data_IF_473736833516
#
_entry.id   IF_473736833516
#
_cell.length_a   1.000
_cell.length_b   1.000
_cell.length_c   1.000
_cell.angle_alpha   90.00
_cell.angle_beta   90.00
_cell.angle_gamma   90.00
#
_symmetry.space_group_name_H-M   'P 1'
#
loop_
_entity.id
_entity.type
_entity.pdbx_description
1 polymer ?
#
# COMPACT_ATOMS: atom_id res chain seq x y z
N UNK A 1 13.75 -55.76 2.93
CA UNK A 1 13.88 -55.57 1.33
C UNK A 1 12.70 -53.98 1.17
N UNK A 2 14.13 -53.14 0.69
CA UNK A 2 14.93 -53.49 -0.44
C UNK A 2 14.36 -51.87 -1.54
N UNK A 3 14.96 -51.10 -1.37
CA UNK A 3 14.70 -50.16 -2.76
C UNK A 3 13.59 -48.64 -2.76
N UNK A 4 14.44 -47.38 -3.25
CA UNK A 4 14.93 -46.76 -3.44
C UNK A 4 14.67 -45.26 -3.24
N UNK A 5 16.24 -44.89 -2.82
CA UNK A 5 15.76 -43.25 -2.85
C UNK A 5 16.08 -42.58 -4.66
N UNK A 6 16.00 -41.51 -4.93
CA UNK A 6 16.31 -40.98 -6.44
C UNK A 6 16.33 -39.59 -6.20
N UNK A 7 16.83 -38.90 -5.26
CA UNK A 7 17.44 -37.51 -5.84
C UNK A 7 17.86 -37.48 -6.59
N UNK A 8 17.16 -36.23 -7.58
CA UNK A 8 17.16 -36.03 -9.05
C UNK A 8 18.07 -34.79 -8.64
N UNK A 9 19.44 -34.62 -8.45
CA UNK A 9 20.63 -33.38 -8.91
C UNK A 9 20.41 -33.13 -10.40
N UNK A 10 20.30 -31.90 -10.67
CA UNK A 10 20.56 -31.94 -12.52
C UNK A 10 22.24 -31.16 -12.27
N UNK A 11 23.14 -31.58 -12.89
CA UNK A 11 24.28 -31.37 -13.33
C UNK A 11 24.01 -30.33 -14.16
N UNK A 12 24.47 -29.19 -14.14
CA UNK A 12 24.63 -27.68 -14.96
C UNK A 12 25.87 -28.05 -15.80
N UNK A 13 25.78 -27.79 -16.91
CA UNK A 13 26.67 -28.16 -17.71
C UNK A 13 28.01 -26.95 -17.99
N UNK A 14 29.43 -27.33 -18.08
CA UNK A 14 30.36 -26.52 -19.23
C UNK A 14 30.46 -25.33 -18.77
N UNK A 15 31.04 -24.75 -17.75
CA UNK A 15 32.50 -23.71 -18.05
C UNK A 15 33.23 -23.92 -17.87
N UNK A 16 34.06 -23.59 -19.71
CA UNK A 16 35.05 -23.54 -19.47
C UNK A 16 36.06 -22.41 -18.82
N UNK A 17 36.80 -23.20 -18.00
CA UNK A 17 37.92 -22.87 -17.10
C UNK A 17 38.91 -22.50 -18.15
N UNK A 18 38.97 -21.23 -18.25
CA UNK A 18 40.49 -21.00 -18.71
C UNK A 18 41.59 -20.76 -17.74
N UNK A 19 42.04 -21.54 -17.80
CA UNK A 19 43.49 -21.37 -16.49
C UNK A 19 44.32 -20.79 -17.24
N UNK A 20 44.40 -19.60 -16.30
CA UNK A 20 45.36 -18.63 -16.83
C UNK A 20 46.68 -18.76 -15.81
N UNK A 21 47.77 -19.52 -16.59
CA UNK A 21 48.87 -19.50 -16.09
C UNK A 21 49.80 -18.77 -15.49
N UNK A 22 49.70 -18.27 -14.15
CA UNK A 22 50.61 -17.00 -13.61
C UNK A 22 52.20 -18.05 -12.98
N UNK A 23 53.16 -18.20 -13.83
CA UNK A 23 54.75 -18.50 -13.69
C UNK A 23 55.01 -17.96 -12.71
N UNK A 24 55.14 -18.94 -11.90
CA UNK A 24 55.81 -18.50 -10.25
C UNK A 24 57.09 -18.95 -9.94
N UNK A 25 58.17 -18.16 -11.11
CA UNK A 25 59.70 -18.38 -11.17
C UNK A 25 60.06 -18.89 -9.78
N UNK A 26 60.41 -20.09 -8.93
CA UNK A 26 61.41 -20.30 -8.02
C UNK A 26 62.51 -21.19 -8.78
N UNK A 27 63.42 -20.54 -8.77
CA UNK A 27 65.09 -21.21 -9.14
C UNK A 27 65.19 -22.42 -8.17
N UNK A 28 65.31 -23.57 -8.84
CA UNK A 28 66.04 -24.76 -8.15
C UNK A 28 67.47 -25.58 -9.27
N UNK A 29 68.61 -25.46 -9.39
CA UNK A 29 69.26 -25.26 -10.20
C UNK A 29 69.52 -26.40 -10.91
N UNK A 30 69.96 -26.28 -12.21
CA UNK A 30 70.40 -27.11 -13.77
C UNK A 30 71.45 -26.06 -13.96
N UNK A 31 72.20 -26.95 -15.10
CA UNK A 31 73.90 -26.12 -15.70
C UNK A 31 72.90 -25.03 -16.34
N UNK A 32 73.26 -24.02 -16.24
CA UNK A 32 73.31 -22.89 -17.12
C UNK A 32 73.28 -22.88 -18.83
N UNK A 33 72.36 -23.57 -19.55
CA UNK A 33 72.51 -23.16 -21.05
C UNK A 33 71.85 -21.49 -21.09
N UNK A 34 73.26 -20.84 -20.90
CA UNK A 34 72.66 -19.38 -21.64
C UNK A 34 71.92 -19.59 -22.96
N UNK A 35 70.17 -19.48 -23.01
CA UNK A 35 69.03 -19.32 -23.96
C UNK A 35 69.68 -17.74 -24.25
N UNK A 36 70.89 -17.26 -24.95
CA UNK A 36 70.33 -16.06 -25.42
C UNK A 36 69.57 -15.17 -25.87
N UNK A 37 68.85 -14.40 -24.91
CA UNK A 37 67.46 -13.56 -25.47
C UNK A 37 67.63 -13.52 -26.65
N UNK A 38 66.55 -14.38 -27.53
CA UNK A 38 66.26 -13.50 -28.77
C UNK A 38 65.53 -12.35 -28.43
N UNK A 39 65.06 -11.16 -29.30
CA UNK A 39 64.42 -10.32 -29.63
C UNK A 39 63.23 -11.17 -29.37
N UNK A 40 62.18 -10.29 -28.65
CA UNK A 40 60.81 -10.53 -29.18
C UNK A 40 60.26 -10.35 -30.56
N UNK A 41 60.10 -11.29 -31.11
CA UNK A 41 59.41 -11.08 -33.23
C UNK A 41 57.98 -9.90 -33.02
N UNK A 42 58.21 -9.45 -33.99
CA UNK A 42 56.61 -8.62 -34.54
C UNK A 42 55.55 -9.33 -34.56
N UNK A 43 55.67 -10.61 -34.26
CA UNK A 43 54.15 -11.53 -34.06
C UNK A 43 53.79 -11.65 -32.35
N UNK A 44 55.12 -11.65 -31.80
CA UNK A 44 54.80 -12.09 -30.01
C UNK A 44 54.03 -10.19 -30.16
N UNK A 45 54.97 -9.18 -30.65
CA UNK A 45 54.28 -7.79 -30.28
C UNK A 45 52.29 -7.63 -30.82
N UNK A 46 52.34 -8.24 -32.02
CA UNK A 46 51.00 -7.98 -32.65
C UNK A 46 49.78 -9.45 -31.36
N UNK A 47 50.73 -10.32 -31.10
CA UNK A 47 49.68 -11.21 -30.13
C UNK A 47 49.47 -10.56 -29.23
N UNK A 48 50.86 -10.46 -28.35
CA UNK A 48 50.35 -9.50 -26.39
C UNK A 48 49.85 -8.19 -26.99
N UNK A 49 49.64 -7.32 -28.14
CA UNK A 49 48.63 -6.61 -28.20
C UNK A 49 46.85 -6.82 -28.42
N UNK A 50 46.90 -8.09 -28.89
CA UNK A 50 45.74 -8.41 -29.12
C UNK A 50 45.20 -9.47 -27.96
N UNK A 51 46.21 -9.70 -27.06
CA UNK A 51 45.52 -9.96 -25.96
C UNK A 51 45.20 -9.05 -24.34
N UNK A 52 45.85 -7.58 -24.49
CA UNK A 52 45.53 -6.48 -24.27
C UNK A 52 44.00 -6.00 -24.49
N UNK A 53 43.73 -6.04 -25.92
CA UNK A 53 42.93 -5.71 -26.22
C UNK A 53 41.53 -6.22 -25.76
N UNK A 54 41.96 -7.52 -25.67
CA UNK A 54 40.47 -8.53 -25.44
C UNK A 54 40.80 -8.81 -23.93
N UNK A 55 41.67 -8.60 -23.32
CA UNK A 55 42.04 -8.25 -21.70
C UNK A 55 40.77 -6.66 -21.49
N UNK A 56 40.92 -5.94 -22.16
CA UNK A 56 40.50 -4.68 -21.78
C UNK A 56 38.49 -4.94 -21.80
N UNK A 57 38.46 -5.62 -22.90
CA UNK A 57 37.10 -6.02 -23.43
C UNK A 57 36.53 -6.26 -22.48
N UNK A 58 37.42 -7.22 -21.70
CA UNK A 58 36.54 -8.55 -20.25
C UNK A 58 36.24 -7.91 -19.41
N UNK A 59 37.26 -6.32 -18.97
CA UNK A 59 37.07 -5.80 -18.07
C UNK A 59 35.62 -4.79 -17.95
N UNK A 60 35.72 -4.05 -19.47
CA UNK A 60 34.92 -3.35 -19.63
C UNK A 60 33.23 -4.14 -19.74
N UNK A 61 33.19 -5.59 -20.11
CA UNK A 61 31.84 -6.12 -20.37
C UNK A 61 31.32 -6.57 -18.17
N UNK A 62 32.48 -6.60 -17.67
CA UNK A 62 32.57 -6.82 -16.07
C UNK A 62 31.40 -5.97 -15.29
N UNK A 63 32.43 -4.91 -16.22
CA UNK A 63 31.66 -3.57 -15.18
C UNK A 63 30.46 -2.89 -15.69
N UNK A 64 29.78 -3.51 -16.92
CA UNK A 64 28.61 -2.97 -17.33
C UNK A 64 27.32 -4.15 -16.35
N UNK A 65 27.97 -5.75 -16.22
CA UNK A 65 27.20 -6.31 -15.44
C UNK A 65 26.89 -5.96 -14.50
N UNK A 66 28.16 -5.29 -13.55
CA UNK A 66 28.34 -5.10 -12.10
C UNK A 66 27.22 -3.59 -12.22
N UNK A 67 27.42 -2.83 -12.96
CA UNK A 67 25.79 -1.39 -13.27
C UNK A 67 24.66 -2.10 -13.31
N UNK A 68 24.41 -3.17 -14.30
CA UNK A 68 23.54 -3.99 -14.12
C UNK A 68 22.56 -4.88 -13.29
N UNK A 69 23.64 -5.12 -12.38
CA UNK A 69 23.46 -5.56 -11.23
C UNK A 69 23.34 -4.53 -10.48
N UNK A 70 23.50 -3.72 -9.89
CA UNK A 70 23.12 -2.41 -9.26
C UNK A 70 21.77 -2.12 -9.87
N UNK A 71 21.43 -1.77 -10.88
CA UNK A 71 20.12 -1.36 -11.51
C UNK A 71 18.83 -2.59 -11.22
N UNK A 72 19.55 -3.92 -10.93
CA UNK A 72 18.62 -5.34 -10.94
C UNK A 72 17.87 -4.76 -9.33
N UNK A 73 19.34 -4.57 -8.43
CA UNK A 73 19.08 -4.49 -7.24
C UNK A 73 17.91 -3.04 -6.66
N UNK A 74 18.29 -2.09 -7.43
CA UNK A 74 17.91 -0.78 -6.50
C UNK A 74 16.06 -1.34 -7.68
N UNK A 75 15.96 -1.65 -8.56
CA UNK A 75 14.70 -2.01 -8.85
C UNK A 75 13.42 -3.25 -8.31
N UNK A 76 14.58 -3.69 -7.52
CA UNK A 76 13.80 -4.77 -7.03
C UNK A 76 13.15 -4.27 -5.64
N UNK A 77 14.25 -3.32 -4.72
CA UNK A 77 13.59 -2.58 -4.10
C UNK A 77 12.84 -1.35 -4.19
N UNK A 78 12.68 -0.76 -4.98
CA UNK A 78 11.57 -0.01 -5.56
C UNK A 78 10.23 -0.95 -5.92
N UNK A 79 10.35 -1.91 -6.53
CA UNK A 79 9.00 -2.94 -6.43
C UNK A 79 8.22 -3.14 -5.37
N UNK A 80 8.87 -3.55 -4.04
CA UNK A 80 9.20 -3.48 -2.75
C UNK A 80 8.09 -2.18 -1.92
N UNK A 81 8.91 -1.11 -2.56
CA UNK A 81 7.91 -0.28 -1.79
C UNK A 81 6.81 0.14 -2.62
N UNK A 82 6.85 -0.36 -4.19
CA UNK A 82 5.40 0.12 -4.79
C UNK A 82 4.02 -1.07 -4.42
N UNK A 83 4.76 -2.12 -3.80
CA UNK A 83 4.33 -3.18 -3.20
C UNK A 83 3.59 -2.66 -1.84
N UNK A 84 4.42 -2.31 -1.00
CA UNK A 84 3.61 -1.89 0.44
C UNK A 84 2.79 -0.63 0.34
N UNK A 85 3.30 0.46 -0.71
CA UNK A 85 1.89 1.44 -0.85
C UNK A 85 1.08 1.16 -1.49
N UNK A 86 0.62 -0.22 -2.67
CA UNK A 86 -0.44 -0.63 -2.67
C UNK A 86 -1.37 -1.43 -1.64
N UNK A 87 -0.54 -2.41 -1.07
CA UNK A 87 -0.87 -3.01 0.44
C UNK A 87 -1.65 -1.84 1.66
N UNK A 88 -0.68 -0.93 1.21
CA UNK A 88 -1.59 0.03 2.31
C UNK A 88 -2.62 1.08 1.76
N UNK A 89 -2.92 1.60 0.85
CA UNK A 89 -3.51 1.66 0.15
C UNK A 89 -4.84 1.33 0.19
N UNK A 90 -5.22 -0.28 -0.06
CA UNK A 90 -5.81 -1.15 0.20
C UNK A 90 -6.20 -1.39 1.43
N UNK A 91 -5.29 -1.48 2.55
CA UNK A 91 -5.85 -1.41 3.88
C UNK A 91 -6.84 -0.14 3.95
N UNK A 92 -6.36 1.03 3.49
CA UNK A 92 -6.77 2.23 3.91
C UNK A 92 -8.89 2.70 3.16
N UNK A 93 -8.39 1.63 1.82
CA UNK A 93 -9.91 1.49 1.26
C UNK A 93 -10.69 0.40 1.80
N UNK A 94 -10.23 -0.44 3.18
CA UNK A 94 -11.12 -1.62 3.00
C UNK A 94 -11.14 -1.12 4.48
N UNK A 95 -10.76 0.01 5.05
CA UNK A 95 -11.34 0.49 6.52
C UNK A 95 -12.50 1.54 6.35
N UNK A 96 -12.23 2.14 5.21
CA UNK A 96 -13.62 3.51 4.33
C UNK A 96 -14.53 2.64 4.21
N UNK A 97 -14.49 1.93 3.59
CA UNK A 97 -15.35 1.05 3.10
C UNK A 97 -16.26 -0.03 4.46
N UNK A 98 -15.22 0.02 5.12
CA UNK A 98 -15.95 -0.61 6.17
C UNK A 98 -16.70 0.21 7.08
N UNK A 99 -16.06 1.42 7.31
CA UNK A 99 -17.42 2.77 7.98
C UNK A 99 -18.10 2.69 7.18
N UNK A 100 -18.33 2.95 6.10
CA UNK A 100 -19.09 2.81 4.91
C UNK A 100 -20.24 2.22 5.19
N UNK A 101 -19.33 1.05 5.42
CA UNK A 101 -20.78 0.23 5.68
C UNK A 101 -21.63 -0.44 7.27
N UNK A 102 -21.11 0.19 8.07
CA UNK A 102 -21.43 0.69 9.53
C UNK A 102 -22.41 1.37 9.66
N UNK A 103 -22.02 3.28 8.91
CA UNK A 103 -22.96 4.15 8.51
C UNK A 103 -24.31 3.99 7.84
N UNK A 104 -24.18 3.09 6.83
CA UNK A 104 -25.48 2.44 6.12
C UNK A 104 -26.04 1.58 7.04
N UNK A 105 -25.45 1.00 7.75
CA UNK A 105 -26.23 -0.57 8.58
C UNK A 105 -26.88 0.52 9.62
N UNK A 106 -26.53 1.34 10.43
CA UNK A 106 -26.73 2.53 11.29
C UNK A 106 -28.38 2.79 10.88
N UNK A 107 -28.22 3.76 9.66
CA UNK A 107 -28.84 4.76 8.84
C UNK A 107 -30.65 3.47 8.72
N UNK A 108 -30.38 1.72 7.89
CA UNK A 108 -31.23 1.42 7.84
C UNK A 108 -31.69 0.69 8.82
N UNK A 109 -30.95 0.60 10.28
CA UNK A 109 -31.76 0.08 11.79
C UNK A 109 -32.59 1.18 11.83
N UNK A 110 -32.10 2.51 11.69
CA UNK A 110 -32.92 3.78 11.97
C UNK A 110 -34.22 3.64 11.36
N UNK A 111 -34.17 3.82 9.84
CA UNK A 111 -35.33 3.96 8.83
C UNK A 111 -36.16 2.68 9.39
N UNK A 112 -36.14 1.38 9.62
CA UNK A 112 -36.70 0.63 9.83
C UNK A 112 -37.63 0.50 11.31
N UNK A 113 -36.83 1.44 12.38
CA UNK A 113 -37.54 1.46 13.42
C UNK A 113 -38.60 2.22 13.58
N UNK A 114 -38.56 3.56 12.32
CA UNK A 114 -39.22 4.75 12.44
C UNK A 114 -40.01 4.24 11.12
N UNK A 115 -40.07 3.22 10.15
CA UNK A 115 -41.39 2.34 10.04
C UNK A 115 -41.72 1.46 10.42
N UNK A 116 -42.08 0.84 11.72
CA UNK A 116 -42.59 0.07 12.54
C UNK A 116 -43.45 1.35 13.16
N UNK A 117 -42.33 2.23 14.09
CA UNK A 117 -43.79 3.29 14.48
C UNK A 117 -44.73 3.91 13.42
N UNK A 118 -44.37 4.22 12.63
CA UNK A 118 -45.57 5.02 11.58
C UNK A 118 -46.69 3.56 11.85
N UNK A 119 -45.88 2.28 11.46
CA UNK A 119 -46.81 1.35 11.20
C UNK A 119 -48.33 0.87 12.53
N UNK A 120 -47.54 1.52 14.03
CA UNK A 120 -47.94 1.37 14.92
C UNK A 120 -49.34 2.41 15.22
N UNK A 121 -48.29 4.02 14.56
CA UNK A 121 -49.55 5.12 14.84
C UNK A 121 -50.58 4.62 13.53
N UNK A 122 -50.55 3.67 12.45
CA UNK A 122 -51.62 3.13 11.60
C UNK A 122 -52.48 2.76 12.11
N UNK A 123 -52.00 1.23 13.06
CA UNK A 123 -52.76 0.22 13.93
C UNK A 123 -53.62 0.90 14.84
N UNK A 124 -53.35 2.04 15.60
CA UNK A 124 -53.78 2.55 16.73
C UNK A 124 -55.29 3.09 16.12
N UNK A 125 -54.80 4.24 15.01
CA UNK A 125 -56.05 4.31 14.48
C UNK A 125 -57.02 4.00 13.90
N UNK A 126 -56.48 2.88 12.89
CA UNK A 126 -57.81 1.80 12.65
C UNK A 126 -58.11 1.28 13.85
N UNK A 127 -57.64 1.20 14.94
CA UNK A 127 -58.39 0.62 16.61
C UNK A 127 -59.11 1.85 16.92
N UNK A 128 -59.20 2.82 16.90
CA UNK A 128 -60.06 3.79 17.27
C UNK A 128 -61.08 3.61 16.70
N UNK A 129 -60.68 3.56 15.11
CA UNK A 129 -61.74 4.17 13.95
C UNK A 129 -62.71 2.46 14.34
N UNK A 130 -62.57 1.38 14.19
CA UNK A 130 -63.45 0.68 14.46
C UNK A 130 -63.85 0.30 15.74
N UNK A 131 -63.52 0.64 17.15
CA UNK A 131 -64.61 1.39 18.37
C UNK A 131 -65.47 2.07 18.06
N UNK A 132 -64.89 3.47 17.16
CA UNK A 132 -65.99 4.74 17.22
C UNK A 132 -66.88 4.19 15.97
N UNK A 133 -66.89 3.25 15.14
CA UNK A 133 -67.60 3.03 13.71
C UNK A 133 -68.44 1.89 14.13
N UNK A 134 -69.09 1.15 15.14
CA UNK A 134 -69.61 0.47 15.70
C UNK A 134 -70.91 0.73 16.84
N UNK A 135 -71.01 2.51 16.72
CA UNK A 135 -72.24 2.76 17.72
C UNK A 135 -73.52 2.43 16.74
N UNK A 136 -74.28 1.93 16.20
CA UNK A 136 -75.33 1.60 16.01
C UNK A 136 -76.18 2.32 16.74
N UNK A 137 -75.96 2.00 18.30
CA UNK A 137 -77.14 3.10 19.28
C UNK A 137 -76.96 4.32 19.43
N UNK A 138 -76.24 4.66 18.67
CA UNK A 138 -75.71 6.27 18.51
C UNK A 138 -76.65 6.97 17.57
N UNK A 139 -77.34 6.27 16.33
CA UNK A 139 -77.67 6.43 15.45
C UNK A 139 -79.21 6.61 15.63
N UNK A 140 -79.66 5.70 16.52
CA UNK A 140 -81.03 5.91 17.31
C UNK A 140 -80.80 7.16 18.24
N UNK A 141 -79.70 7.21 18.66
CA UNK A 141 -80.11 8.73 19.86
C UNK A 141 -79.81 10.05 18.60
N UNK A 142 -79.12 9.43 17.63
CA UNK A 142 -79.34 10.60 16.53
C UNK A 142 -80.62 11.20 15.70
N UNK A 143 -81.64 10.66 15.88
CA UNK A 143 -82.68 10.66 15.01
C UNK A 143 -83.98 11.32 16.36
N UNK A 144 -83.34 11.46 17.40
CA UNK A 144 -84.15 12.05 18.55
C UNK A 144 -84.33 13.11 19.04
N UNK A 145 -83.25 13.91 19.11
CA UNK A 145 -83.69 15.64 19.47
C UNK A 145 -82.14 15.97 19.13
N UNK A 146 -82.21 17.62 18.35
CA UNK A 146 -81.43 18.33 18.45
C UNK A 146 -79.96 18.09 17.62
N UNK A 147 -79.92 18.23 16.56
CA UNK A 147 -80.27 19.69 15.50
C UNK A 147 -79.04 19.82 14.31
N UNK A 148 -79.34 20.09 13.09
CA UNK A 148 -78.54 20.25 12.20
C UNK A 148 -77.38 20.99 12.28
N UNK A 149 -76.96 21.63 13.88
CA UNK A 149 -75.26 21.88 13.93
C UNK A 149 -74.36 21.13 14.66
N UNK A 150 -74.83 19.50 15.38
CA UNK A 150 -74.29 18.56 16.01
C UNK A 150 -74.01 18.10 14.70
N UNK A 151 -75.19 17.64 13.60
CA UNK A 151 -74.29 16.92 12.55
C UNK A 151 -73.02 17.46 11.57
N UNK A 152 -73.10 19.33 11.31
CA UNK A 152 -72.13 19.62 10.58
C UNK A 152 -70.71 19.81 11.40
N UNK A 153 -70.73 19.66 13.04
CA UNK A 153 -69.52 19.23 13.84
C UNK A 153 -68.54 18.63 13.72
N UNK A 154 -70.01 17.27 13.39
CA UNK A 154 -69.51 15.84 13.25
C UNK A 154 -69.26 15.67 12.21
N UNK A 155 -69.71 15.97 11.16
CA UNK A 155 -68.99 15.58 9.69
C UNK A 155 -67.44 16.41 9.61
N UNK A 156 -67.29 17.81 10.02
CA UNK A 156 -65.87 18.19 10.49
C UNK A 156 -65.26 17.42 11.18
N UNK A 157 -65.62 16.93 12.23
CA UNK A 157 -64.82 15.75 13.41
C UNK A 157 -63.97 14.73 12.01
N UNK A 158 -65.69 13.83 11.25
CA UNK A 158 -65.07 12.30 10.64
C UNK A 158 -64.54 12.99 9.14
N UNK A 159 -64.14 14.58 8.99
CA UNK A 159 -63.23 14.69 7.65
C UNK A 159 -62.10 15.29 8.68
N UNK A 160 -61.77 15.42 9.83
CA UNK A 160 -60.43 15.48 10.23
C UNK A 160 -59.42 13.94 11.06
N UNK A 161 -60.65 12.98 10.66
CA UNK A 161 -60.37 11.54 11.29
C UNK A 161 -60.14 11.10 10.32
N UNK A 162 -60.27 11.21 9.09
CA UNK A 162 -60.43 10.66 7.70
C UNK A 162 -58.84 11.23 7.10
N UNK A 163 -58.94 12.70 7.41
CA UNK A 163 -57.70 13.55 6.59
C UNK A 163 -56.50 12.99 8.08
N UNK A 164 -56.60 12.57 8.98
CA UNK A 164 -55.14 11.96 10.14
C UNK A 164 -54.70 10.24 9.34
N UNK A 165 -56.22 9.83 8.80
CA UNK A 165 -56.07 8.23 8.64
C UNK A 165 -55.27 8.19 7.16
N UNK A 166 -55.82 8.90 6.16
CA UNK A 166 -54.53 9.45 4.86
C UNK A 166 -53.29 9.41 5.39
N UNK A 167 -53.04 10.70 5.95
CA UNK A 167 -51.99 11.10 6.52
C UNK A 167 -50.68 10.06 6.92
N UNK A 168 -51.45 8.94 7.93
CA UNK A 168 -50.96 7.79 8.41
C UNK A 168 -50.37 6.60 7.55
N UNK A 169 -51.36 6.90 6.56
CA UNK A 169 -50.97 5.60 5.79
C UNK A 169 -50.09 6.10 4.39
N UNK A 170 -49.85 7.35 4.18
CA UNK A 170 -48.97 7.77 3.35
C UNK A 170 -47.62 8.09 4.43
N UNK A 171 -47.31 7.96 5.59
CA UNK A 171 -45.87 8.22 6.63
C UNK A 171 -45.71 6.61 6.54
N UNK A 172 -46.85 5.66 6.68
CA UNK A 172 -46.05 4.52 6.98
C UNK A 172 -45.55 3.93 5.37
N UNK A 173 -46.20 4.42 4.22
CA UNK A 173 -45.39 3.88 3.23
C UNK A 173 -44.45 4.52 2.97
N UNK A 174 -44.15 6.23 2.83
CA UNK A 174 -42.82 6.42 3.22
C UNK A 174 -41.90 6.03 3.85
N UNK A 175 -42.08 5.59 4.97
CA UNK A 175 -41.38 5.31 5.97
C UNK A 175 -40.50 3.55 5.61
N UNK A 176 -42.14 2.89 5.04
CA UNK A 176 -41.61 1.32 4.65
C UNK A 176 -40.74 1.58 3.41
N UNK A 177 -41.02 2.38 2.11
CA UNK A 177 -40.13 2.97 1.09
C UNK A 177 -38.40 3.18 2.13
N UNK A 178 -38.34 3.86 2.43
CA UNK A 178 -36.97 4.46 3.01
C UNK A 178 -36.57 3.53 3.78
N UNK A 179 -37.17 2.58 4.26
CA UNK A 179 -36.53 1.46 5.09
C UNK A 179 -36.10 0.69 4.25
N UNK A 180 -36.91 0.10 3.95
CA UNK A 180 -36.37 0.01 2.29
C UNK A 180 -35.07 -0.13 1.50
N UNK A 181 -34.92 0.83 1.02
CA UNK A 181 -34.34 1.48 0.41
C UNK A 181 -32.42 1.65 0.94
N UNK A 182 -32.82 1.78 2.25
CA UNK A 182 -31.71 2.01 3.17
C UNK A 182 -31.19 1.03 3.65
N UNK A 183 -31.86 -0.65 3.68
CA UNK A 183 -31.59 -1.69 3.65
C UNK A 183 -31.09 -2.05 2.48
N UNK A 184 -31.21 -2.33 1.11
CA UNK A 184 -30.33 -2.09 -0.04
C UNK A 184 -28.87 -1.58 0.37
N UNK A 185 -29.29 -0.42 1.02
CA UNK A 185 -28.04 0.34 0.17
C UNK A 185 -27.04 -0.48 1.21
N UNK A 186 -27.17 -0.58 2.59
CA UNK A 186 -26.58 -0.82 3.96
C UNK A 186 -25.83 -2.66 3.27
N UNK A 187 -27.03 -3.40 2.15
CA UNK A 187 -26.38 -4.77 2.17
C UNK A 187 -25.85 -4.15 0.73
N UNK A 188 -25.40 -3.46 -0.01
CA UNK A 188 -24.55 -3.26 -1.08
C UNK A 188 -23.05 -2.49 -0.27
N UNK A 189 -22.74 -1.94 0.64
CA UNK A 189 -22.01 -1.28 1.12
C UNK A 189 -21.18 -2.40 2.11
N UNK A 190 -21.81 -3.26 2.82
CA UNK A 190 -21.17 -4.48 3.24
C UNK A 190 -20.93 -5.76 2.57
N UNK A 191 -21.54 -5.54 1.30
CA UNK A 191 -20.60 -5.85 -0.12
C UNK A 191 -19.49 -5.70 -0.51
N UNK A 192 -19.17 -4.52 -0.57
CA UNK A 192 -18.02 -2.90 -0.91
C UNK A 192 -16.85 -3.44 0.10
N UNK A 193 -17.39 -3.72 1.93
CA UNK A 193 -15.78 -3.68 2.34
C UNK A 193 -15.90 -4.86 2.45
N UNK A 194 -16.77 -6.40 1.73
CA UNK A 194 -16.52 -7.41 2.04
C UNK A 194 -14.93 -7.75 1.07
N UNK A 195 -15.66 -6.84 -0.44
CA UNK A 195 -14.41 -7.01 -1.52
C UNK A 195 -13.36 -6.54 -0.96
N UNK A 196 -13.14 -5.17 -0.55
CA UNK A 196 -12.30 -4.19 -0.13
C UNK A 196 -11.35 -4.79 0.44
N UNK A 197 -12.00 -5.69 1.90
CA UNK A 197 -11.22 -6.80 2.33
C UNK A 197 -10.34 -7.58 2.29
N UNK A 198 -10.69 -8.49 1.26
CA UNK A 198 -10.24 -9.33 -0.07
C UNK A 198 -9.49 -8.74 -0.46
N UNK A 199 -9.14 -7.65 -1.42
CA UNK A 199 -8.60 -7.09 -2.03
C UNK A 199 -7.13 -6.31 -1.09
N UNK A 200 -7.37 -6.19 0.17
CA UNK A 200 -6.40 -5.74 0.83
C UNK A 200 -5.40 -7.33 1.67
N UNK A 201 -6.27 -8.34 1.72
CA UNK A 201 -5.60 -9.49 1.75
C UNK A 201 -4.97 -9.77 0.82
N UNK A 202 -5.53 -9.85 -0.74
CA UNK A 202 -4.50 -9.95 -2.37
C UNK A 202 -3.41 -8.95 -1.85
N UNK A 203 -3.70 -8.01 -1.68
CA UNK A 203 -2.28 -6.74 -1.82
C UNK A 203 -0.89 -7.42 -0.98
N UNK A 204 -1.47 -7.76 0.19
CA UNK A 204 -0.82 -8.37 1.49
C UNK A 204 0.21 -9.37 0.54
N UNK A 205 -0.70 -10.39 0.00
CA UNK A 205 -0.25 -11.37 -0.20
C UNK A 205 0.92 -11.21 -1.70
N UNK A 206 0.49 -10.60 -1.99
CA UNK A 206 1.53 -10.04 -3.07
C UNK A 206 2.72 -8.71 -2.94
N UNK A 207 2.57 -8.05 -1.54
CA UNK A 207 3.94 -7.19 -1.30
C UNK A 207 4.57 -8.05 -0.68
N UNK A 208 3.88 -9.60 0.28
CA UNK A 208 5.36 -10.55 0.79
C UNK A 208 5.77 -11.47 -0.19
N UNK A 209 5.01 -11.55 -1.80
CA UNK A 209 5.88 -12.39 -2.37
C UNK A 209 6.85 -11.48 -3.11
N UNK A 210 6.62 -10.27 -3.27
CA UNK A 210 7.28 -9.06 -3.80
C UNK A 210 8.86 -9.02 -3.09
N UNK A 211 8.51 -8.88 -1.71
CA UNK A 211 9.40 -8.61 -0.60
C UNK A 211 10.54 -10.40 -0.95
N UNK A 212 10.08 -11.00 -0.97
CA UNK A 212 10.72 -12.62 -0.93
C UNK A 212 11.62 -12.30 -2.47
N UNK A 213 10.84 -12.31 -3.30
CA UNK A 213 11.49 -12.15 -4.80
C UNK A 213 12.61 -11.07 -5.06
N UNK A 214 12.41 -9.53 -4.27
CA UNK A 214 13.45 -9.33 -4.24
C UNK A 214 14.67 -9.18 -2.92
N UNK A 215 14.45 -10.31 -1.94
CA UNK A 215 15.83 -10.81 -1.41
C UNK A 215 16.19 -11.58 -1.83
N UNK A 216 15.79 -12.47 -2.78
CA UNK A 216 16.23 -13.27 -3.42
C UNK A 216 16.58 -13.02 -4.50
N UNK A 217 16.33 -11.77 -5.46
CA UNK A 217 16.67 -10.78 -6.56
C UNK A 217 18.26 -10.33 -6.10
N UNK A 218 18.12 -9.50 -5.05
CA UNK A 218 19.56 -8.68 -4.04
C UNK A 218 20.72 -9.70 -3.33
N UNK A 219 20.23 -10.72 -2.80
CA UNK A 219 21.16 -11.97 -2.39
C UNK A 219 22.07 -12.61 -4.09
N UNK A 220 21.11 -12.82 -4.73
CA UNK A 220 22.06 -13.22 -5.99
C UNK A 220 22.41 -12.33 -6.64
N UNK A 221 22.09 -10.97 -6.66
CA UNK A 221 23.05 -9.84 -7.20
C UNK A 221 24.31 -9.47 -6.48
N UNK A 222 23.72 -9.21 -5.09
CA UNK A 222 25.03 -9.19 -4.40
C UNK A 222 26.19 -10.67 -4.30
N UNK A 223 26.02 -12.19 -4.85
CA UNK A 223 26.85 -13.07 -4.72
C UNK A 223 27.74 -13.02 -5.96
N UNK A 224 27.28 -12.22 -7.36
CA UNK A 224 27.37 -12.14 -8.98
C UNK A 224 28.71 -11.01 -8.10
N UNK A 225 27.92 -9.98 -7.91
CA UNK A 225 28.78 -8.90 -7.73
C UNK A 225 29.90 -9.42 -7.23
N UNK A 226 29.74 -10.11 -6.04
CA UNK A 226 31.35 -10.06 -5.00
C UNK A 226 32.42 -11.08 -6.02
N UNK A 227 32.07 -11.91 -7.21
CA UNK A 227 32.72 -12.35 -8.25
C UNK A 227 33.51 -12.04 -8.90
N UNK A 228 32.83 -10.73 -9.97
CA UNK A 228 33.00 -9.72 -10.66
C UNK A 228 33.56 -8.79 -9.98
N UNK A 229 33.63 -8.71 -8.93
CA UNK A 229 34.73 -7.46 -8.05
C UNK A 229 36.26 -8.06 -8.15
N UNK A 230 35.88 -9.88 -7.58
CA UNK A 230 37.36 -10.30 -7.49
C UNK A 230 38.28 -10.55 -8.25
N UNK A 231 37.07 -10.81 -10.00
CA UNK A 231 38.13 -11.28 -11.02
C UNK A 231 38.49 -9.73 -11.80
N UNK A 232 37.71 -8.67 -11.75
CA UNK A 232 38.14 -7.72 -11.96
C UNK A 232 39.13 -7.01 -11.33
N UNK A 233 39.61 -7.34 -9.82
CA UNK A 233 40.58 -7.16 -9.18
C UNK A 233 41.91 -8.01 -9.60
N UNK A 234 41.78 -8.86 -10.30
CA UNK A 234 42.25 -9.82 -10.69
C UNK A 234 43.67 -9.43 -12.52
N UNK A 235 42.28 -8.86 -12.65
CA UNK A 235 42.21 -8.20 -14.07
C UNK A 235 43.21 -7.49 -14.19
N UNK A 236 42.93 -6.40 -13.02
CA UNK A 236 43.36 -5.14 -12.74
C UNK A 236 44.93 -4.78 -12.10
N UNK A 237 45.40 -6.06 -11.27
CA UNK A 237 45.92 -6.56 -10.45
C UNK A 237 46.25 -5.42 -9.28
N UNK A 238 45.01 -5.34 -8.49
CA UNK A 238 44.52 -4.29 -7.63
C UNK A 238 43.94 -5.27 -6.38
N UNK A 239 43.53 -4.87 -5.05
CA UNK A 239 43.18 -5.33 -4.36
C UNK A 239 41.35 -5.64 -4.44
N UNK A 240 40.69 -6.46 -4.02
CA UNK A 240 38.79 -6.49 -3.86
C UNK A 240 38.52 -5.33 -3.58
N UNK A 241 39.51 -5.00 -2.08
CA UNK A 241 38.67 -4.02 -1.44
C UNK A 241 38.62 -2.29 -2.25
N UNK A 242 40.01 -2.14 -2.85
CA UNK A 242 40.11 -0.67 -3.98
C UNK A 242 39.06 -0.90 -5.25
N UNK A 243 38.82 -2.09 -5.45
CA UNK A 243 38.20 -2.49 -6.55
C UNK A 243 36.54 -2.48 -6.24
N UNK A 244 36.08 -2.58 -4.86
CA UNK A 244 34.83 -2.72 -4.21
C UNK A 244 34.42 -1.23 -4.38
N UNK A 245 35.32 -0.44 -3.16
CA UNK A 245 35.35 0.97 -3.13
C UNK A 245 34.93 1.90 -4.04
N UNK A 246 35.98 1.57 -5.72
CA UNK A 246 35.55 2.22 -6.85
C UNK A 246 34.16 1.67 -7.40
N UNK A 247 33.87 0.58 -7.17
CA UNK A 247 32.40 0.38 -7.44
C UNK A 247 31.27 0.70 -6.95
N UNK A 248 31.35 0.68 -5.64
CA UNK A 248 30.37 1.27 -4.59
C UNK A 248 30.14 3.58 -5.04
N UNK A 249 31.55 4.08 -5.46
CA UNK A 249 31.64 5.43 -5.59
C UNK A 249 30.81 5.45 -6.90
N UNK A 250 30.94 4.72 -7.88
CA UNK A 250 30.13 4.81 -9.52
C UNK A 250 28.84 4.44 -9.17
N UNK A 251 28.16 3.50 -8.49
CA UNK A 251 26.30 3.30 -8.02
C UNK A 251 26.25 4.38 -7.48
N UNK A 252 27.20 4.85 -5.93
CA UNK A 252 26.33 6.41 -5.40
C UNK A 252 26.79 7.45 -6.59
N UNK A 253 27.24 7.73 -7.63
CA UNK A 253 27.16 8.75 -8.59
C UNK A 253 25.70 8.95 -9.61
N UNK A 254 26.18 6.94 -9.71
CA UNK A 254 24.51 6.79 -10.45
C UNK A 254 23.16 7.44 -10.13
N UNK A 255 23.27 7.09 -8.74
CA UNK A 255 22.31 7.15 -7.86
C UNK A 255 22.10 8.79 -7.86
N UNK A 256 22.88 9.19 -7.71
CA UNK A 256 22.77 10.80 -7.32
C UNK A 256 22.37 11.40 -8.41
N UNK A 257 22.91 11.09 -10.00
CA UNK A 257 22.22 11.65 -10.76
C UNK A 257 20.67 10.86 -11.07
N UNK A 258 20.27 10.04 -10.98
CA UNK A 258 18.97 9.78 -11.10
C UNK A 258 18.34 10.19 -9.87
N UNK A 259 18.63 10.69 -9.22
CA UNK A 259 17.89 11.68 -7.96
C UNK A 259 17.41 13.32 -8.68
N UNK A 260 18.97 13.52 -8.88
CA UNK A 260 18.76 15.10 -9.55
C UNK A 260 17.42 15.33 -10.61
N UNK A 261 17.87 14.04 -11.52
CA UNK A 261 17.52 14.07 -13.22
C UNK A 261 15.52 14.24 -12.55
N UNK A 262 14.96 13.20 -11.03
CA UNK A 262 14.10 13.16 -11.43
C UNK A 262 13.41 14.44 -10.67
N UNK A 263 14.04 15.11 -9.55
CA UNK A 263 14.02 16.36 -9.05
C UNK A 263 13.44 17.45 -10.31
N UNK A 264 14.39 17.36 -10.94
CA UNK A 264 14.02 18.50 -12.32
C UNK A 264 12.60 18.00 -13.48
N UNK A 265 12.95 16.88 -13.39
CA UNK A 265 11.61 16.56 -14.15
C UNK A 265 10.32 17.01 -12.83
N UNK A 266 10.06 17.08 -11.84
CA UNK A 266 9.43 16.96 -10.73
C UNK A 266 8.64 18.51 -11.21
N UNK A 267 10.25 19.47 -10.90
CA UNK A 267 10.19 20.93 -11.06
C UNK A 267 9.48 21.64 -12.19
N UNK A 268 10.25 21.16 -13.62
CA UNK A 268 9.35 21.17 -14.76
C UNK A 268 7.91 20.99 -14.96
N UNK A 269 7.26 19.71 -14.41
CA UNK A 269 5.60 19.61 -14.43
C UNK A 269 5.20 20.52 -13.38
N UNK A 270 5.36 21.28 -12.14
CA UNK A 270 4.76 22.63 -11.39
C UNK A 270 4.89 23.91 -12.05
N UNK A 271 5.95 23.54 -12.77
CA UNK A 271 5.95 25.22 -13.46
C UNK A 271 5.05 25.53 -14.75
N UNK A 272 5.40 24.47 -15.29
CA UNK A 272 4.05 24.30 -16.62
C UNK A 272 2.68 24.04 -15.88
N UNK A 273 2.26 23.66 -14.86
CA UNK A 273 0.73 24.02 -14.62
C UNK A 273 0.69 25.19 -14.18
N UNK A 274 1.10 26.22 -13.44
CA UNK A 274 0.99 27.72 -13.61
C UNK A 274 0.44 28.66 -14.03
N UNK A 275 0.15 28.50 -15.30
CA UNK A 275 -0.15 29.27 -16.30
C UNK A 275 -2.21 29.19 -16.32
N UNK A 276 -2.68 29.39 -15.80
CA UNK A 276 -3.72 29.79 -16.09
C UNK A 276 -4.81 30.56 -14.99
N UNK A 277 -4.60 31.81 -14.87
CA UNK A 277 -5.73 32.82 -14.50
C UNK A 277 -5.17 34.12 -14.59
N UNK A 278 -5.34 34.65 -15.70
CA UNK A 278 -5.38 35.93 -16.11
C UNK A 278 -7.03 36.69 -16.22
N UNK A 279 -7.57 37.36 -15.12
CA UNK A 279 -8.65 38.56 -15.10
C UNK A 279 -10.03 38.12 -15.70
N UNK A 280 -10.47 38.45 -14.24
CA UNK A 280 -11.30 40.00 -14.39
C UNK A 280 -12.13 39.88 -13.03
N UNK A 281 -12.45 40.93 -12.13
CA UNK A 281 -12.80 40.79 -11.03
C UNK A 281 -14.17 41.18 -10.66
N UNK A 282 -14.51 40.96 -9.82
CA UNK A 282 -15.49 41.44 -9.36
C UNK A 282 -15.77 41.73 -7.37
N UNK A 283 -15.43 42.80 -6.99
CA UNK A 283 -15.76 42.60 -5.32
C UNK A 283 -16.79 41.95 -4.82
N UNK A 284 -16.25 41.16 -4.00
CA UNK A 284 -16.86 40.70 -2.86
C UNK A 284 -16.38 40.40 -1.29
N UNK A 285 -16.28 41.51 -0.29
CA UNK A 285 -16.08 40.57 0.89
C UNK A 285 -16.61 39.90 1.30
N UNK A 286 -16.18 38.74 2.16
CA UNK A 286 -16.12 38.88 3.67
C UNK A 286 -15.27 37.92 4.57
N UNK A 287 -15.30 37.45 6.06
CA UNK A 287 -15.58 38.57 6.80
C UNK A 287 -13.83 37.92 7.52
N UNK A 288 -13.36 39.10 8.42
CA UNK A 288 -12.02 38.98 9.39
C UNK A 288 -12.49 37.47 10.27
N UNK A 289 -10.92 36.44 10.21
CA UNK A 289 -11.01 35.64 11.51
C UNK A 289 -9.18 35.76 11.99
N UNK A 290 -8.97 36.43 12.98
CA UNK A 290 -7.68 36.28 13.98
C UNK A 290 -6.67 35.40 13.46
N UNK A 291 -5.25 36.32 13.19
CA UNK A 291 -3.88 35.89 13.21
C UNK A 291 -3.70 34.59 14.39
N UNK A 292 -2.73 33.63 13.91
CA UNK A 292 -2.43 32.78 14.01
C UNK A 292 -1.33 32.93 15.59
N UNK A 293 -1.35 32.18 16.20
CA UNK A 293 -1.12 32.76 17.59
C UNK A 293 0.68 31.60 16.87
N UNK A 294 1.64 31.98 17.47
CA UNK A 294 3.07 31.93 17.45
C UNK A 294 3.41 31.11 18.87
N UNK A 295 3.63 29.53 18.11
CA UNK A 295 4.59 28.77 19.16
C UNK A 295 6.03 28.67 19.61
N UNK A 296 6.74 29.32 19.52
CA UNK A 296 7.92 29.32 19.92
C UNK A 296 8.09 27.66 20.59
N UNK A 297 9.27 27.50 20.05
CA UNK A 297 9.96 25.75 20.86
C UNK A 297 10.80 26.46 21.46
N UNK A 298 10.73 26.25 22.51
CA UNK A 298 11.70 26.84 24.25
C UNK A 298 11.78 25.55 25.50
N UNK A 299 12.51 24.64 25.23
CA UNK A 299 13.28 24.08 26.97
C UNK A 299 12.48 22.65 27.13
N UNK A 300 13.17 21.73 26.84
CA UNK A 300 14.12 20.95 27.91
C UNK A 300 12.74 20.65 29.20
N UNK A 301 12.79 19.19 29.46
CA UNK A 301 12.38 18.49 30.38
C UNK A 301 13.00 17.05 30.34
N UNK A 302 13.92 16.73 31.11
CA UNK A 302 15.04 15.73 31.04
C UNK A 302 13.67 14.41 31.95
N UNK A 303 14.06 13.42 31.65
CA UNK A 303 13.21 11.85 31.88
C UNK A 303 14.08 12.01 33.46
N UNK A 304 13.23 11.52 34.29
CA UNK A 304 13.94 11.26 36.07
C UNK A 304 14.59 9.99 35.72
N UNK A 305 15.93 9.52 36.76
CA UNK A 305 16.43 8.57 36.52
C UNK A 305 16.01 7.39 37.79
N UNK A 306 15.89 6.53 37.41
CA UNK A 306 16.02 5.43 38.50
C UNK A 306 17.00 4.91 38.47
N UNK A 307 18.02 4.80 39.18
CA UNK A 307 19.14 3.61 39.73
C UNK A 307 19.06 3.67 41.27
N UNK A 308 19.66 2.88 41.83
CA UNK A 308 20.04 1.23 41.77
C UNK A 308 18.86 -0.03 42.56
N UNK A 309 19.64 -1.08 42.27
CA UNK A 309 19.63 -2.46 42.49
C UNK A 309 19.91 -2.92 43.82
N UNK A 310 19.22 -3.73 44.73
CA UNK A 310 20.15 -4.49 45.34
C UNK A 310 19.58 -5.85 45.13
N UNK A 311 21.03 -6.58 44.69
CA UNK A 311 21.73 -7.94 44.84
C UNK A 311 20.47 -9.36 45.23
N UNK A 312 21.25 -9.98 44.84
CA UNK A 312 20.45 -11.74 44.58
C UNK A 312 20.84 -12.07 46.12
N UNK A 313 20.12 -12.91 46.61
CA UNK A 313 20.38 -13.31 48.12
C UNK A 313 19.98 -14.97 47.13
N UNK A 314 20.86 -15.96 47.24
CA UNK A 314 21.04 -17.47 47.09
C UNK A 314 20.75 -17.82 48.94
N UNK A 315 19.99 -18.46 49.37
CA UNK A 315 20.26 -19.79 50.32
C UNK A 315 19.02 -20.75 49.51
N UNK A 316 19.94 -22.06 50.54
CA UNK A 316 19.60 -23.52 49.54
C UNK A 316 18.61 -24.37 50.50
N UNK A 317 18.22 -25.54 49.27
CA UNK A 317 18.00 -27.19 49.79
C UNK A 317 16.58 -27.03 50.65
N UNK A 318 15.62 -28.16 49.45
CA UNK A 318 15.08 -29.13 50.43
C UNK A 318 14.47 -29.97 49.66
#
# INVERSE_FOLDING_TARGET
MTHGNRSRRRPFAGGLVTAIALGAMLVGGAPLASADPTPPSDQDVRDARAAVQDASQSVAQMEVRLAELSVTSDAAELRVQQAGEAYTQALVDAQDAQGSADEAADAAQKAADDAEQARRTLVAIAREMARSGGSVDMIESLLSADGFQDVAQRTSALDRVSGKADEAVQEFRAATLVAGTLQEHAAASAKTATQKSKDAAASLRSAEKTQKDADDAVAAAGAERDALISNLAAARSTSVAVERARQDQLDAERRQRADDEAREAHEDTSSNGGGGNGGNGTTDDPPTTTDPGTTDPGKSDDPPATDPDPEPTDEPTA
#
